data_IF_284196342463
#
_entry.id   IF_284196342463
#
_cell.length_a   1.000
_cell.length_b   1.000
_cell.length_c   1.000
_cell.angle_alpha   90.00
_cell.angle_beta   90.00
_cell.angle_gamma   90.00
#
_symmetry.space_group_name_H-M   'P 1'
#
loop_
_entity.id
_entity.type
_entity.pdbx_description
1 polymer ?
#
# COMPACT_ATOMS: atom_id res chain seq x y z
N UNK A 1 -14.72 17.76 -90.47
CA UNK A 1 -15.45 17.67 -89.12
C UNK A 1 -16.61 18.72 -88.62
N UNK A 2 -18.11 18.43 -89.16
CA UNK A 2 -18.56 19.51 -89.27
C UNK A 2 -18.53 20.13 -87.87
N UNK A 3 -19.47 21.32 -88.01
CA UNK A 3 -19.83 22.50 -86.57
C UNK A 3 -20.33 20.98 -85.23
N UNK A 4 -21.26 20.63 -85.63
CA UNK A 4 -22.24 19.43 -84.85
C UNK A 4 -21.15 18.31 -84.44
N UNK A 5 -20.39 17.84 -85.15
CA UNK A 5 -19.56 16.76 -84.70
C UNK A 5 -18.35 17.33 -83.57
N UNK A 6 -18.40 18.67 -83.44
CA UNK A 6 -17.47 19.25 -82.29
C UNK A 6 -18.03 19.46 -81.27
N UNK A 7 -19.60 19.68 -81.39
CA UNK A 7 -20.38 20.13 -80.33
C UNK A 7 -20.33 18.56 -79.39
N UNK A 8 -21.07 17.43 -79.83
CA UNK A 8 -20.94 16.34 -80.11
C UNK A 8 -19.80 15.77 -78.99
N UNK A 9 -18.84 15.75 -79.98
CA UNK A 9 -17.29 15.22 -78.64
C UNK A 9 -16.87 16.09 -77.40
N UNK A 10 -17.57 17.48 -77.54
CA UNK A 10 -17.12 18.22 -76.40
C UNK A 10 -18.41 17.70 -75.36
N UNK A 11 -19.18 17.38 -75.82
CA UNK A 11 -20.55 17.31 -74.70
C UNK A 11 -19.92 15.95 -74.00
N UNK A 12 -19.49 14.87 -75.40
CA UNK A 12 -19.51 13.55 -74.62
C UNK A 12 -17.84 13.82 -73.59
N UNK A 13 -17.12 14.30 -73.80
CA UNK A 13 -16.12 14.88 -72.95
C UNK A 13 -16.58 15.12 -71.79
N UNK A 14 -17.48 16.55 -71.20
CA UNK A 14 -17.96 16.94 -70.57
C UNK A 14 -18.07 15.47 -69.39
N UNK A 15 -19.68 15.06 -70.00
CA UNK A 15 -20.16 13.83 -69.62
C UNK A 15 -19.36 12.77 -68.84
N UNK A 16 -18.22 12.32 -69.64
CA UNK A 16 -17.17 11.68 -68.82
C UNK A 16 -15.99 12.15 -68.19
N UNK A 17 -15.59 13.31 -67.67
CA UNK A 17 -15.46 13.93 -66.30
C UNK A 17 -16.26 14.63 -65.32
N UNK A 18 -17.72 14.97 -65.76
CA UNK A 18 -18.36 14.98 -64.48
C UNK A 18 -18.39 13.53 -63.83
N UNK A 19 -18.87 12.30 -64.93
CA UNK A 19 -19.36 11.04 -63.96
C UNK A 19 -17.44 10.77 -63.33
N UNK A 20 -16.18 10.60 -63.78
CA UNK A 20 -14.93 10.32 -63.94
C UNK A 20 -14.58 11.45 -62.27
N UNK A 21 -15.15 12.55 -62.23
CA UNK A 21 -15.03 13.57 -61.12
C UNK A 21 -15.48 12.88 -59.91
N UNK A 22 -17.23 12.65 -60.06
CA UNK A 22 -17.94 12.01 -59.11
C UNK A 22 -17.57 10.77 -58.54
N UNK A 23 -17.01 9.47 -59.27
CA UNK A 23 -16.83 8.43 -58.92
C UNK A 23 -15.32 8.43 -57.99
N UNK A 24 -14.42 9.39 -58.98
CA UNK A 24 -13.38 9.87 -57.71
C UNK A 24 -13.14 10.51 -56.22
N UNK A 25 -14.34 11.68 -56.38
CA UNK A 25 -14.56 12.27 -55.39
C UNK A 25 -15.62 10.63 -54.12
N UNK A 26 -16.29 9.95 -54.94
CA UNK A 26 -16.86 8.87 -53.96
C UNK A 26 -16.08 7.91 -53.61
N UNK A 27 -14.81 7.60 -54.06
CA UNK A 27 -13.43 7.07 -53.53
C UNK A 27 -13.21 7.48 -52.16
N UNK A 28 -12.71 9.11 -52.88
CA UNK A 28 -11.88 9.92 -51.89
C UNK A 28 -12.34 9.81 -50.71
N UNK A 29 -13.58 10.50 -50.30
CA UNK A 29 -14.27 10.14 -49.44
C UNK A 29 -14.83 8.53 -49.28
N UNK A 30 -13.89 8.00 -48.60
CA UNK A 30 -13.91 6.96 -47.36
C UNK A 30 -14.60 7.46 -46.63
N UNK A 31 -15.78 7.04 -46.49
CA UNK A 31 -16.14 7.24 -44.96
C UNK A 31 -15.06 6.48 -43.93
N UNK A 32 -14.11 6.90 -43.65
CA UNK A 32 -13.52 6.88 -42.02
C UNK A 32 -14.65 6.70 -41.23
N UNK A 33 -14.91 6.07 -40.99
CA UNK A 33 -16.37 5.47 -39.96
C UNK A 33 -14.64 4.61 -39.97
N UNK A 34 -14.00 5.17 -38.60
CA UNK A 34 -13.07 4.31 -38.33
C UNK A 34 -13.52 3.22 -37.11
N UNK A 35 -13.33 2.09 -38.04
CA UNK A 35 -14.30 1.19 -37.43
C UNK A 35 -13.65 0.85 -35.99
N UNK A 36 -13.32 1.81 -35.07
CA UNK A 36 -12.84 1.65 -34.19
C UNK A 36 -12.40 -0.06 -33.37
N UNK A 37 -11.17 -0.05 -33.75
CA UNK A 37 -10.56 -1.23 -33.92
C UNK A 37 -11.14 -2.13 -32.33
N UNK A 38 -11.59 -3.20 -32.82
CA UNK A 38 -12.45 -3.69 -31.20
C UNK A 38 -11.26 -3.52 -30.53
N UNK A 39 -11.68 -3.42 -29.28
CA UNK A 39 -10.97 -3.55 -27.83
C UNK A 39 -10.85 -4.84 -27.85
N UNK A 40 -10.79 -5.83 -28.33
CA UNK A 40 -10.53 -7.15 -28.06
C UNK A 40 -9.33 -7.31 -28.32
N UNK A 41 -8.37 -7.80 -27.28
CA UNK A 41 -7.25 -8.37 -27.70
C UNK A 41 -7.01 -9.84 -27.79
N UNK A 42 -5.82 -10.12 -28.22
CA UNK A 42 -5.12 -11.77 -28.89
C UNK A 42 -5.32 -12.90 -27.92
N UNK A 43 -6.12 -13.37 -27.69
CA UNK A 43 -6.51 -14.33 -26.11
C UNK A 43 -7.24 -13.63 -25.03
N UNK A 44 -7.25 -12.11 -24.91
CA UNK A 44 -7.62 -11.60 -23.52
C UNK A 44 -9.05 -11.23 -24.10
N UNK A 45 -9.92 -11.69 -23.10
CA UNK A 45 -11.31 -11.56 -22.70
C UNK A 45 -11.52 -10.37 -21.63
N UNK A 46 -12.84 -9.94 -21.96
CA UNK A 46 -13.16 -8.83 -21.13
C UNK A 46 -13.55 -9.83 -19.96
N UNK A 47 -12.92 -9.41 -18.55
CA UNK A 47 -13.55 -10.24 -17.43
C UNK A 47 -14.91 -9.94 -17.26
N UNK A 48 -15.56 -11.15 -17.27
CA UNK A 48 -16.98 -11.66 -17.12
C UNK A 48 -16.70 -12.78 -16.11
N UNK A 49 -17.11 -12.23 -14.67
CA UNK A 49 -16.92 -13.45 -13.41
C UNK A 49 -17.83 -14.56 -13.85
N UNK A 50 -17.43 -15.97 -13.67
CA UNK A 50 -18.78 -16.85 -14.33
C UNK A 50 -19.71 -16.72 -12.94
N UNK A 51 -20.87 -16.92 -13.15
CA UNK A 51 -22.10 -17.03 -12.31
C UNK A 51 -21.79 -17.96 -11.02
N UNK A 52 -21.06 -18.28 -10.73
CA UNK A 52 -21.12 -19.21 -10.26
C UNK A 52 -19.65 -19.48 -8.82
N UNK A 53 -19.10 -18.02 -9.12
CA UNK A 53 -17.67 -18.25 -7.98
C UNK A 53 -18.07 -17.67 -6.82
N UNK A 54 -18.32 -18.02 -5.88
CA UNK A 54 -18.84 -17.65 -4.45
C UNK A 54 -18.56 -16.39 -3.85
N UNK A 55 -17.98 -15.65 -4.45
CA UNK A 55 -17.77 -14.06 -4.40
C UNK A 55 -19.07 -13.27 -4.47
N UNK A 56 -19.75 -13.77 -2.90
CA UNK A 56 -21.59 -13.30 -2.94
C UNK A 56 -20.94 -11.49 -2.76
N UNK A 57 -20.96 -10.65 -3.64
CA UNK A 57 -20.97 -9.26 -3.96
C UNK A 57 -21.78 -8.91 -5.28
N UNK A 58 -22.35 -7.58 -5.61
CA UNK A 58 -23.15 -7.67 -6.18
C UNK A 58 -22.59 -6.66 -7.16
N UNK A 59 -21.26 -7.16 -7.69
CA UNK A 59 -20.18 -6.90 -8.94
C UNK A 59 -20.53 -6.86 -10.17
N UNK A 60 -20.71 -5.84 -11.10
CA UNK A 60 -21.85 -5.62 -12.16
C UNK A 60 -20.84 -6.75 -13.03
N UNK A 61 -21.85 -7.11 -14.07
CA UNK A 61 -21.26 -8.20 -14.98
C UNK A 61 -19.96 -7.80 -15.77
N UNK A 62 -19.74 -6.75 -15.44
CA UNK A 62 -18.50 -5.99 -16.05
C UNK A 62 -17.35 -5.14 -15.63
N UNK A 63 -16.26 -5.73 -15.12
CA UNK A 63 -15.24 -4.61 -14.73
C UNK A 63 -14.71 -3.71 -15.58
N UNK A 64 -15.54 -3.15 -16.12
CA UNK A 64 -15.38 -1.67 -16.46
C UNK A 64 -16.36 -0.18 -15.82
N UNK A 65 -15.14 0.75 -15.68
CA UNK A 65 -16.07 1.48 -15.18
C UNK A 65 -15.44 3.19 -15.71
N UNK A 66 -16.25 3.99 -15.57
CA UNK A 66 -16.23 5.30 -16.98
C UNK A 66 -16.04 6.31 -15.05
N UNK A 67 -14.96 6.82 -15.25
CA UNK A 67 -14.63 7.83 -14.08
C UNK A 67 -13.33 8.80 -14.59
N UNK A 68 -13.34 9.83 -13.82
CA UNK A 68 -13.02 11.26 -14.24
C UNK A 68 -11.52 10.89 -13.19
N UNK A 69 -10.51 10.40 -13.90
CA UNK A 69 -9.18 10.33 -12.57
C UNK A 69 -8.16 11.39 -13.14
N UNK A 70 -8.56 12.49 -13.98
CA UNK A 70 -7.79 13.31 -13.93
C UNK A 70 -8.61 14.91 -13.62
N UNK A 71 -9.45 14.54 -13.06
CA UNK A 71 -10.40 15.59 -12.78
C UNK A 71 -10.28 16.69 -13.65
N UNK A 72 -10.15 16.70 -15.07
CA UNK A 72 -10.69 17.34 -16.39
C UNK A 72 -11.88 17.53 -16.27
N UNK A 73 -13.13 16.50 -16.14
CA UNK A 73 -14.48 16.96 -16.16
C UNK A 73 -15.11 15.87 -16.96
N UNK A 74 -14.36 15.08 -17.93
CA UNK A 74 -14.25 13.70 -19.02
C UNK A 74 -13.64 12.70 -18.12
N UNK A 75 -14.66 11.31 -18.19
CA UNK A 75 -14.65 10.51 -17.72
C UNK A 75 -13.68 9.36 -18.54
N UNK A 76 -12.29 8.97 -17.95
CA UNK A 76 -12.22 7.49 -18.61
C UNK A 76 -12.78 6.08 -18.38
N UNK A 77 -12.31 5.29 -19.18
CA UNK A 77 -12.93 3.94 -19.36
C UNK A 77 -11.72 3.35 -18.70
N UNK A 78 -12.00 2.23 -17.78
CA UNK A 78 -11.08 1.66 -16.93
C UNK A 78 -11.84 0.21 -17.36
N UNK A 79 -10.95 -0.81 -18.09
CA UNK A 79 -11.08 -2.04 -18.57
C UNK A 79 -10.24 -2.84 -17.51
N UNK A 80 -10.66 -4.10 -17.70
CA UNK A 80 -9.54 -5.00 -16.45
C UNK A 80 -10.05 -6.45 -17.50
N UNK A 81 -9.23 -7.00 -17.85
CA UNK A 81 -8.92 -8.38 -19.13
C UNK A 81 -8.31 -9.36 -18.25
N UNK A 82 -8.85 -10.35 -18.85
CA UNK A 82 -8.37 -11.65 -18.50
C UNK A 82 -8.14 -12.31 -19.65
N UNK A 83 -6.96 -13.86 -19.90
CA UNK A 83 -6.65 -14.55 -20.47
C UNK A 83 -7.64 -15.06 -20.79
N UNK A 84 -8.32 -15.47 -21.42
CA UNK A 84 -9.76 -16.25 -22.48
C UNK A 84 -9.14 -17.71 -22.23
N UNK A 85 -8.07 -17.97 -22.63
CA UNK A 85 -7.51 -19.56 -23.35
C UNK A 85 -7.39 -20.28 -22.22
N UNK A 86 -6.73 -19.65 -21.09
CA UNK A 86 -7.08 -20.32 -19.75
C UNK A 86 -7.79 -20.63 -19.03
N UNK A 87 -8.71 -21.77 -19.15
CA UNK A 87 -9.48 -22.76 -18.82
C UNK A 87 -9.65 -22.57 -17.23
N UNK A 88 -10.91 -22.17 -16.62
CA UNK A 88 -10.70 -22.34 -14.97
C UNK A 88 -10.59 -23.79 -14.57
N UNK A 89 -10.42 -24.50 -15.02
CA UNK A 89 -9.84 -26.19 -14.54
C UNK A 89 -8.66 -26.14 -13.99
N UNK A 90 -7.73 -25.30 -14.48
CA UNK A 90 -6.01 -25.14 -14.09
C UNK A 90 -5.44 -24.04 -13.25
N UNK A 91 -6.18 -24.13 -12.24
CA UNK A 91 -5.30 -22.61 -11.56
C UNK A 91 -3.68 -22.85 -11.23
N UNK A 92 -3.38 -23.44 -11.52
CA UNK A 92 -1.97 -23.93 -11.53
C UNK A 92 -0.82 -23.85 -12.51
N UNK A 93 -1.51 -23.98 -13.85
CA UNK A 93 -0.47 -22.97 -14.67
C UNK A 93 -0.43 -21.74 -15.31
N UNK A 94 1.17 -21.74 -15.44
CA UNK A 94 0.92 -20.13 -15.77
C UNK A 94 -0.21 -19.57 -16.43
N UNK A 95 -0.92 -19.15 -15.16
CA UNK A 95 -1.96 -17.83 -15.78
C UNK A 95 -1.42 -16.81 -16.34
N UNK A 96 -1.62 -15.48 -17.40
CA UNK A 96 -1.33 -14.68 -18.05
C UNK A 96 -1.85 -13.75 -17.08
N UNK A 97 -1.07 -12.48 -16.14
CA UNK A 97 -1.31 -11.82 -15.48
C UNK A 97 -2.79 -10.98 -15.55
N UNK A 98 -3.57 -10.36 -15.23
CA UNK A 98 -4.63 -9.68 -14.94
C UNK A 98 -4.45 -8.38 -15.73
N UNK A 99 -4.96 -8.06 -17.01
CA UNK A 99 -4.34 -6.35 -17.88
C UNK A 99 -5.42 -5.71 -17.49
N UNK A 100 -5.39 -4.14 -16.72
CA UNK A 100 -5.90 -3.20 -16.98
C UNK A 100 -5.57 -2.03 -18.05
N UNK A 101 -6.57 -1.15 -18.20
CA UNK A 101 -6.22 -0.44 -19.34
C UNK A 101 -7.25 0.73 -19.35
N UNK A 102 -6.94 2.13 -19.18
CA UNK A 102 -7.54 3.55 -19.65
C UNK A 102 -7.53 3.62 -21.10
N UNK A 103 -8.71 3.81 -21.36
CA UNK A 103 -8.98 4.53 -22.47
C UNK A 103 -9.79 6.16 -22.27
N UNK A 104 -9.45 7.12 -22.89
CA UNK A 104 -9.57 8.94 -23.47
C UNK A 104 -10.63 8.47 -23.89
N UNK A 105 -11.85 9.12 -22.75
CA UNK A 105 -13.44 9.20 -23.78
C UNK A 105 -13.75 10.18 -24.50
N UNK A 106 -12.78 10.68 -25.32
CA UNK A 106 -12.63 11.80 -26.25
C UNK A 106 -13.35 11.69 -27.42
N UNK A 107 -14.63 11.05 -27.69
CA UNK A 107 -15.33 10.91 -28.93
C UNK A 107 -15.48 9.49 -29.28
N UNK A 108 -15.95 9.31 -30.45
CA UNK A 108 -16.53 7.82 -30.82
C UNK A 108 -15.16 6.50 -30.97
N UNK A 109 -14.52 7.06 -30.64
CA UNK A 109 -13.22 5.92 -30.18
C UNK A 109 -12.34 5.97 -29.57
N UNK A 110 -12.76 5.49 -28.03
CA UNK A 110 -11.67 5.48 -27.07
C UNK A 110 -9.90 5.29 -27.36
N UNK A 111 -9.19 6.06 -26.90
CA UNK A 111 -7.81 5.62 -27.16
C UNK A 111 -7.19 5.14 -26.18
N UNK A 112 -6.63 3.93 -25.76
CA UNK A 112 -5.74 3.98 -24.73
C UNK A 112 -4.72 5.06 -24.96
N UNK A 113 -4.57 5.52 -23.00
CA UNK A 113 -3.79 6.10 -22.46
C UNK A 113 -2.96 5.44 -21.50
N UNK A 114 -3.46 4.34 -20.75
CA UNK A 114 -2.20 3.81 -19.93
C UNK A 114 -2.65 2.51 -20.00
N UNK A 115 -1.82 1.47 -19.44
CA UNK A 115 -2.04 -0.22 -19.64
C UNK A 115 -0.82 -0.41 -18.37
N UNK A 116 -2.03 -1.60 -17.76
CA UNK A 116 -1.15 -2.13 -16.26
C UNK A 116 -1.11 -3.41 -16.66
N UNK A 117 0.12 -4.44 -16.52
CA UNK A 117 0.05 -5.57 -16.40
C UNK A 117 0.35 -6.04 -14.94
N UNK A 118 -0.45 -6.41 -14.13
CA UNK A 118 -0.26 -6.97 -12.68
C UNK A 118 0.46 -7.98 -12.10
N UNK A 119 1.05 -8.07 -10.43
CA UNK A 119 1.51 -9.14 -10.02
C UNK A 119 -0.71 -10.42 -9.39
N UNK A 120 -1.07 -11.06 -10.44
CA UNK A 120 -2.28 -11.35 -10.12
C UNK A 120 -2.66 -11.91 -11.38
N UNK A 121 -3.22 -13.42 -10.95
CA UNK A 121 -3.88 -14.16 -12.01
C UNK A 121 -5.50 -13.67 -12.28
N UNK A 122 -6.27 -13.47 -10.95
CA UNK A 122 -7.48 -13.28 -10.72
C UNK A 122 -8.20 -11.47 -10.32
N UNK A 123 -9.23 -11.70 -10.40
CA UNK A 123 -9.78 -10.16 -10.14
C UNK A 123 -10.83 -10.62 -9.20
N UNK A 124 -10.55 -10.21 -8.46
CA UNK A 124 -11.53 -10.79 -7.03
C UNK A 124 -12.90 -9.29 -6.75
N UNK A 125 -12.15 -8.36 -6.56
CA UNK A 125 -13.35 -7.24 -6.71
C UNK A 125 -12.89 -6.29 -7.46
N UNK A 126 -13.33 -5.21 -8.01
CA UNK A 126 -13.24 -3.83 -8.79
C UNK A 126 -14.09 -2.79 -8.22
N UNK A 127 -13.56 -2.10 -7.70
CA UNK A 127 -14.80 -0.10 -7.50
C UNK A 127 -13.90 0.92 -7.62
N UNK A 128 -14.70 1.67 -8.21
CA UNK A 128 -14.50 3.47 -8.38
C UNK A 128 -14.71 4.27 -7.12
N UNK A 129 -14.20 4.79 -6.82
CA UNK A 129 -14.05 5.73 -5.59
C UNK A 129 -13.69 7.64 -5.98
N UNK A 130 -14.80 8.19 -5.41
CA UNK A 130 -14.24 9.46 -5.66
C UNK A 130 -13.43 9.97 -4.53
N UNK A 131 -12.87 10.53 -4.62
CA UNK A 131 -11.32 11.53 -3.38
C UNK A 131 -11.30 10.13 -2.49
N UNK A 132 -10.41 9.06 -3.36
CA UNK A 132 -10.51 7.67 -2.37
C UNK A 132 -9.42 8.19 -0.80
N UNK A 133 -8.87 9.47 -1.08
CA UNK A 133 -7.62 9.34 0.18
C UNK A 133 -7.93 10.81 0.69
N UNK A 134 -9.26 11.41 0.55
CA UNK A 134 -9.61 12.42 1.11
C UNK A 134 -8.51 13.74 0.52
N UNK A 135 -7.80 13.82 -0.95
CA UNK A 135 -6.40 14.88 -1.52
C UNK A 135 -7.38 15.28 -2.66
N UNK A 136 -8.71 14.82 -3.31
CA UNK A 136 -9.37 15.55 -4.81
C UNK A 136 -9.32 14.21 -5.17
N UNK A 137 -8.64 13.11 -5.15
CA UNK A 137 -8.47 11.95 -6.54
C UNK A 137 -9.18 11.39 -6.47
N UNK A 138 -9.59 10.86 -7.60
CA UNK A 138 -10.57 9.72 -8.01
C UNK A 138 -9.63 8.55 -8.35
N UNK A 139 -10.48 7.89 -8.09
CA UNK A 139 -9.20 6.34 -7.81
C UNK A 139 -9.62 4.58 -8.31
N UNK A 140 -9.74 4.26 -8.95
CA UNK A 140 -9.96 2.54 -9.52
C UNK A 140 -9.42 1.78 -8.13
N UNK A 141 -9.73 1.46 -7.61
CA UNK A 141 -9.06 0.12 -6.86
C UNK A 141 -9.89 -1.40 -7.44
N UNK A 142 -8.82 -2.44 -6.92
CA UNK A 142 -9.17 -3.53 -7.40
C UNK A 142 -8.53 -4.38 -6.55
N UNK A 143 -9.01 -5.69 -6.48
CA UNK A 143 -8.34 -7.01 -5.60
C UNK A 143 -7.69 -7.73 -6.75
N UNK A 144 -6.23 -8.26 -6.66
CA UNK A 144 -5.73 -9.28 -7.48
C UNK A 144 -5.14 -10.37 -6.62
N UNK A 145 -5.99 -11.18 -7.05
CA UNK A 145 -5.95 -12.69 -6.21
C UNK A 145 -4.80 -13.36 -7.40
N UNK A 146 -3.77 -13.88 -6.25
CA UNK A 146 -2.32 -15.09 -6.85
C UNK A 146 -2.88 -16.10 -6.24
N UNK A 147 -2.71 -17.53 -7.09
CA UNK A 147 -2.81 -18.81 -6.03
C UNK A 147 -1.41 -19.29 -6.71
N UNK A 148 -0.59 -19.83 -5.44
CA UNK A 148 0.62 -20.87 -5.15
C UNK A 148 -0.34 -21.66 -5.52
N UNK A 149 0.13 -23.15 -6.10
CA UNK A 149 -0.37 -24.14 -5.75
C UNK A 149 -0.34 -25.54 -4.66
N UNK A 150 -0.59 -25.42 -3.36
CA UNK A 150 -0.73 -26.09 -2.23
C UNK A 150 0.36 -25.19 -1.13
N UNK A 151 0.62 -23.84 -1.58
CA UNK A 151 1.21 -22.46 -0.79
C UNK A 151 0.20 -21.63 -0.43
N UNK A 152 -1.03 -21.44 -0.33
CA UNK A 152 -1.99 -21.01 -0.52
C UNK A 152 -2.04 -19.63 -0.99
N UNK A 153 -2.82 -18.62 -1.03
CA UNK A 153 -3.28 -17.65 -2.14
C UNK A 153 -3.12 -16.33 -1.26
N UNK A 154 -2.56 -15.85 -2.55
CA UNK A 154 -2.35 -13.85 -1.69
C UNK A 154 -3.86 -13.23 -2.33
N UNK A 155 -4.09 -12.19 -1.78
CA UNK A 155 -4.57 -10.58 -2.37
C UNK A 155 -4.18 -9.76 -2.07
N UNK A 156 -3.56 -8.70 -3.52
CA UNK A 156 -3.45 -7.50 -3.10
C UNK A 156 -4.25 -6.67 -3.58
N UNK A 157 -4.10 -5.87 -2.78
CA UNK A 157 -5.02 -4.05 -3.32
C UNK A 157 -4.09 -3.20 -4.21
N UNK A 158 -4.85 -2.76 -5.10
CA UNK A 158 -3.52 -2.01 -6.35
C UNK A 158 -5.12 -1.11 -6.51
N UNK A 159 -4.66 0.36 -6.46
CA UNK A 159 -5.29 1.31 -6.57
C UNK A 159 -4.77 2.29 -7.93
N UNK A 160 -5.45 2.51 -9.16
CA UNK A 160 -5.38 3.22 -9.93
C UNK A 160 -5.97 4.82 -9.62
N UNK A 161 -4.05 5.61 -9.99
CA UNK A 161 -4.93 7.24 -9.98
C UNK A 161 -4.24 8.03 -10.52
N UNK A 162 -5.13 8.92 -10.94
CA UNK A 162 -4.16 10.12 -11.80
C UNK A 162 -3.30 11.48 -11.02
N UNK A 163 -2.17 11.20 -10.90
CA UNK A 163 -1.24 11.92 -9.62
C UNK A 163 -0.18 12.72 -10.59
N UNK A 164 0.47 14.27 -10.23
CA UNK A 164 1.26 14.39 -11.24
C UNK A 164 1.59 14.65 -12.42
N UNK A 165 0.30 14.70 -13.42
CA UNK A 165 -0.02 14.66 -14.25
C UNK A 165 0.26 13.27 -15.27
N UNK A 166 0.36 11.94 -14.77
CA UNK A 166 0.49 10.79 -14.97
C UNK A 166 -0.45 9.75 -14.20
N UNK A 167 -0.72 8.60 -14.88
CA UNK A 167 -1.55 7.80 -14.21
C UNK A 167 -0.58 6.92 -13.89
N UNK A 168 -0.95 6.45 -12.21
CA UNK A 168 0.13 6.02 -11.36
C UNK A 168 -0.48 4.11 -10.15
N UNK A 169 0.25 3.59 -10.60
CA UNK A 169 -0.37 2.28 -9.87
C UNK A 169 0.38 2.72 -8.54
N UNK A 170 -0.83 2.23 -7.34
CA UNK A 170 -0.30 2.67 -5.94
C UNK A 170 -0.46 0.92 -5.41
N UNK A 171 0.16 0.26 -4.81
CA UNK A 171 0.28 -1.24 -4.29
C UNK A 171 -0.26 -1.22 -2.73
N UNK A 172 -1.03 -1.55 -2.11
CA UNK A 172 -2.22 -1.69 -1.10
C UNK A 172 -1.60 -2.74 -0.39
N UNK A 173 -2.27 -3.40 0.93
CA UNK A 173 -2.12 -4.02 1.73
C UNK A 173 -1.85 -5.55 0.41
N UNK A 174 -0.24 -6.49 1.03
CA UNK A 174 -0.75 -7.64 0.81
C UNK A 174 -1.60 -8.58 1.60
N UNK A 175 -2.21 -9.77 1.80
CA UNK A 175 -2.81 -9.92 2.38
C UNK A 175 -2.68 -11.72 2.16
N UNK A 176 -2.12 -12.16 3.21
CA UNK A 176 -1.95 -13.68 3.19
C UNK A 176 -2.56 -14.68 3.69
N UNK A 177 -3.39 -15.65 2.88
CA UNK A 177 -3.63 -17.14 3.96
C UNK A 177 -5.72 -17.28 3.28
N UNK A 178 -6.44 -18.09 3.79
CA UNK A 178 -7.41 -18.57 3.76
C UNK A 178 -8.36 -17.45 4.22
N UNK A 179 -9.33 -16.56 3.43
CA UNK A 179 -10.56 -15.64 4.06
C UNK A 179 -9.62 -14.33 4.16
N UNK A 180 -9.30 -14.20 2.81
CA UNK A 180 -8.75 -12.06 2.53
C UNK A 180 -9.70 -11.35 3.76
N UNK A 181 -9.95 -10.83 4.52
CA UNK A 181 -9.88 -10.04 5.30
C UNK A 181 -9.87 -8.45 5.23
N UNK A 182 -10.10 -7.55 4.68
CA UNK A 182 -9.75 -6.28 4.67
C UNK A 182 -11.20 -5.26 5.19
N UNK A 183 -11.36 -4.46 5.82
CA UNK A 183 -11.93 -2.84 5.54
C UNK A 183 -11.18 -1.86 5.06
N UNK A 184 -11.67 -0.98 4.34
CA UNK A 184 -11.59 0.18 3.94
C UNK A 184 -11.78 1.22 5.49
N UNK A 185 -11.13 2.10 5.99
CA UNK A 185 -11.76 2.59 7.01
C UNK A 185 -11.38 4.32 7.27
N UNK A 186 -12.10 4.71 8.05
CA UNK A 186 -11.52 6.53 7.79
C UNK A 186 -13.00 7.65 7.52
N UNK A 187 -13.02 8.75 8.43
CA UNK A 187 -14.11 9.32 8.15
C UNK A 187 -14.32 10.15 7.51
N UNK A 188 -13.49 10.73 6.17
CA UNK A 188 -13.41 11.36 4.85
C UNK A 188 -12.44 11.72 3.51
N UNK A 189 -12.88 9.67 3.55
CA UNK A 189 -11.83 9.43 2.11
C UNK A 189 -11.68 7.58 2.87
N UNK A 190 -11.95 6.88 1.95
CA UNK A 190 -12.46 4.71 2.58
C UNK A 190 -10.77 4.80 2.58
N UNK A 191 -9.79 5.59 1.63
CA UNK A 191 -8.76 4.92 1.21
C UNK A 191 -7.48 5.07 2.51
N UNK A 192 -7.52 6.05 3.44
CA UNK A 192 -6.67 7.09 3.87
C UNK A 192 -6.24 5.78 5.01
N UNK A 193 -6.74 4.80 5.53
CA UNK A 193 -6.72 3.58 6.34
C UNK A 193 -7.47 2.44 6.23
N UNK A 194 -6.52 1.13 6.02
CA UNK A 194 -6.93 0.16 5.39
C UNK A 194 -6.50 -0.85 6.67
N UNK A 195 -7.63 -1.85 7.23
CA UNK A 195 -7.69 -2.38 8.58
C UNK A 195 -7.58 -3.84 7.53
N UNK A 196 -6.28 -4.74 7.56
CA UNK A 196 -6.52 -6.04 6.77
C UNK A 196 -6.18 -7.12 8.32
N UNK A 197 -6.85 -8.39 8.38
CA UNK A 197 -6.78 -9.13 9.11
C UNK A 197 -6.11 -10.94 8.23
N UNK A 198 -5.03 -11.14 8.60
CA UNK A 198 -4.40 -12.64 8.45
C UNK A 198 -4.80 -13.74 9.25
N UNK A 199 -4.86 -15.19 8.79
CA UNK A 199 -4.62 -16.10 9.27
C UNK A 199 -3.17 -16.25 10.51
N UNK A 200 -3.51 -16.51 12.02
CA UNK A 200 -1.94 -16.35 12.26
C UNK A 200 -2.26 -18.00 13.23
N UNK A 201 -0.96 -18.36 13.37
CA UNK A 201 -0.58 -20.11 13.71
C UNK A 201 -0.58 -19.97 14.27
N UNK A 202 -0.46 -21.13 15.65
CA UNK A 202 0.25 -21.06 16.85
C UNK A 202 2.03 -21.29 16.40
N UNK A 203 2.92 -20.74 17.23
CA UNK A 203 3.90 -21.42 16.54
C UNK A 203 4.45 -23.39 16.63
N UNK A 204 3.71 -23.99 17.27
CA UNK A 204 3.24 -25.36 17.74
C UNK A 204 2.83 -25.75 16.80
N UNK A 205 2.54 -25.08 15.49
CA UNK A 205 1.02 -25.72 14.83
C UNK A 205 0.00 -26.24 15.08
N UNK A 206 -0.33 -26.47 16.17
CA UNK A 206 -1.18 -27.25 16.43
C UNK A 206 -2.94 -26.45 16.43
N UNK A 207 -2.57 -25.17 15.97
CA UNK A 207 -3.79 -24.40 15.23
C UNK A 207 -4.12 -24.81 13.59
N UNK A 208 -2.71 -25.53 12.87
CA UNK A 208 -2.72 -25.73 11.32
C UNK A 208 -3.84 -27.12 10.81
N UNK A 209 -4.83 -26.10 10.63
CA UNK A 209 -5.78 -27.20 9.81
C UNK A 209 -6.71 -26.49 9.02
N UNK A 210 -6.79 -26.89 7.80
CA UNK A 210 -7.59 -26.22 6.14
C UNK A 210 -8.97 -25.98 6.67
N UNK A 211 -9.52 -24.88 6.37
CA UNK A 211 -11.03 -24.61 6.64
C UNK A 211 -11.56 -24.41 8.22
N UNK A 212 -10.54 -25.08 8.85
CA UNK A 212 -11.13 -24.49 10.30
C UNK A 212 -11.23 -22.79 10.85
N UNK A 213 -11.75 -22.85 11.79
CA UNK A 213 -11.57 -21.31 12.36
C UNK A 213 -10.20 -21.03 13.15
N UNK A 214 -9.56 -20.24 12.51
CA UNK A 214 -8.07 -19.73 12.52
C UNK A 214 -8.31 -17.74 13.86
N UNK A 215 -7.33 -17.83 14.89
CA UNK A 215 -6.81 -16.33 15.35
C UNK A 215 -6.08 -15.77 13.81
N UNK A 216 -6.80 -14.57 14.14
CA UNK A 216 -6.41 -13.43 12.97
C UNK A 216 -5.18 -12.08 14.21
N UNK A 217 -4.64 -12.15 12.90
CA UNK A 217 -3.16 -11.00 12.83
C UNK A 217 -3.94 -10.04 12.11
N UNK A 218 -4.13 -8.66 12.82
CA UNK A 218 -4.78 -8.06 12.68
C UNK A 218 -3.40 -6.53 11.94
N UNK A 219 -3.55 -5.84 11.06
CA UNK A 219 -2.15 -4.66 10.85
C UNK A 219 -3.40 -3.56 10.43
N UNK A 220 -3.01 -2.36 10.23
CA UNK A 220 -3.87 -1.23 9.98
C UNK A 220 -2.44 -1.24 8.66
N UNK A 221 -3.23 0.17 7.69
CA UNK A 221 -2.16 0.28 6.62
C UNK A 221 -2.88 2.37 6.45
N UNK A 222 -1.87 2.63 6.51
CA UNK A 222 -2.26 3.53 7.19
C UNK A 222 -1.07 4.52 5.56
N UNK A 223 -1.87 5.41 5.10
CA UNK A 223 -1.80 6.56 3.81
C UNK A 223 -0.58 7.28 4.03
N UNK A 224 0.58 7.48 3.76
CA UNK A 224 1.31 8.87 4.04
C UNK A 224 1.56 9.64 2.69
N UNK A 225 0.81 9.79 1.90
CA UNK A 225 0.70 10.53 1.00
C UNK A 225 1.17 10.00 -0.57
N UNK A 226 1.95 8.79 -0.45
CA UNK A 226 2.51 8.35 -1.48
C UNK A 226 2.60 7.05 -1.15
N UNK A 227 2.53 6.06 -0.14
CA UNK A 227 2.19 4.75 -0.13
C UNK A 227 1.80 4.45 1.04
N UNK A 228 1.38 2.87 1.49
CA UNK A 228 0.81 2.36 2.75
C UNK A 228 1.64 1.83 3.48
N UNK A 229 1.73 2.09 4.65
CA UNK A 229 2.66 2.04 5.62
C UNK A 229 1.64 1.13 6.52
N UNK A 230 2.50 -0.25 6.76
CA UNK A 230 2.00 -1.18 7.65
C UNK A 230 2.28 -0.81 9.12
N UNK A 231 1.59 -1.03 10.01
CA UNK A 231 1.73 -1.29 11.43
C UNK A 231 1.14 -2.49 12.00
N UNK A 232 1.59 -3.31 12.56
CA UNK A 232 1.35 -4.16 13.20
C UNK A 232 0.10 -4.01 14.37
N UNK A 233 -0.98 -5.11 14.52
CA UNK A 233 -1.87 -4.66 15.31
C UNK A 233 -2.09 -6.15 15.94
N UNK A 234 -3.45 -6.05 16.53
CA UNK A 234 -3.97 -6.83 17.57
C UNK A 234 -3.74 -8.52 16.94
N UNK A 235 -3.46 -9.79 18.02
CA UNK A 235 -3.90 -11.01 17.50
C UNK A 235 -5.63 -11.15 18.50
N UNK A 236 -6.03 -11.77 17.42
CA UNK A 236 -7.67 -12.20 18.10
C UNK A 236 -7.23 -13.37 19.48
N UNK A 237 -8.07 -13.57 20.35
CA UNK A 237 -7.84 -14.19 21.32
C UNK A 237 -8.79 -15.28 21.10
N UNK A 238 -10.31 -15.38 20.20
CA UNK A 238 -10.41 -16.51 19.64
C UNK A 238 -10.34 -16.57 18.27
N UNK A 239 -11.18 -17.63 17.78
CA UNK A 239 -10.84 -18.62 16.75
C UNK A 239 -12.03 -18.08 15.95
N UNK A 240 -12.04 -17.34 14.42
CA UNK A 240 -13.04 -17.43 13.53
C UNK A 240 -12.90 -17.87 12.10
N UNK A 241 -13.83 -18.23 11.48
CA UNK A 241 -14.25 -18.87 10.23
C UNK A 241 -14.87 -17.94 8.53
N UNK A 242 -15.75 -17.32 9.83
CA UNK A 242 -16.82 -16.82 8.28
C UNK A 242 -17.44 -15.90 8.82
N UNK A 243 -16.85 -15.26 9.92
CA UNK A 243 -17.16 -13.56 10.48
C UNK A 243 -16.52 -12.85 9.22
N UNK A 244 -17.08 -11.81 9.43
CA UNK A 244 -16.66 -10.70 8.80
C UNK A 244 -16.10 -9.34 9.69
N UNK A 245 -14.65 -9.18 8.96
CA UNK A 245 -13.87 -8.54 9.97
C UNK A 245 -14.74 -7.35 10.53
N UNK A 246 -15.73 -6.75 10.14
CA UNK A 246 -16.70 -5.53 11.05
C UNK A 246 -17.36 -6.40 12.28
N UNK A 247 -17.42 -7.43 12.16
CA UNK A 247 -18.39 -8.37 13.56
C UNK A 247 -17.26 -8.83 13.98
N UNK A 248 -16.21 -8.91 13.88
CA UNK A 248 -14.81 -9.66 14.42
C UNK A 248 -14.18 -8.46 15.32
N UNK A 249 -14.45 -7.27 14.91
CA UNK A 249 -13.92 -5.92 15.27
C UNK A 249 -15.03 -5.24 16.75
N UNK A 250 -16.26 -5.70 15.95
CA UNK A 250 -17.06 -5.58 17.20
C UNK A 250 -16.74 -6.75 18.26
N UNK A 251 -16.87 -7.90 18.17
CA UNK A 251 -16.32 -8.63 19.19
C UNK A 251 -14.68 -8.53 19.90
N UNK A 252 -14.48 -8.17 19.18
CA UNK A 252 -12.80 -7.87 19.87
C UNK A 252 -11.90 -6.77 19.99
N UNK A 253 -12.83 -5.48 19.86
CA UNK A 253 -11.96 -4.35 19.94
C UNK A 253 -11.46 -3.47 20.12
N UNK A 254 -10.24 -4.64 20.91
CA UNK A 254 -9.26 -4.36 21.49
C UNK A 254 -8.05 -4.57 20.42
N UNK A 255 -8.39 -5.41 19.63
CA UNK A 255 -7.29 -6.03 18.74
C UNK A 255 -6.37 -4.89 17.90
N UNK A 256 -7.40 -3.58 17.40
CA UNK A 256 -7.25 -2.15 16.69
C UNK A 256 -6.49 -1.38 17.90
N UNK A 257 -6.74 -1.67 19.22
CA UNK A 257 -6.13 -1.09 20.39
C UNK A 257 -5.23 -1.02 21.08
N UNK A 258 -4.10 -2.17 20.26
CA UNK A 258 -2.62 -2.47 21.09
C UNK A 258 -2.02 -1.17 21.10
N UNK A 259 -1.39 -1.47 22.07
CA UNK A 259 -0.36 -0.48 22.66
C UNK A 259 0.59 -0.62 21.20
N UNK A 260 1.05 0.50 21.12
CA UNK A 260 2.18 0.76 19.70
C UNK A 260 3.40 -0.22 20.33
N UNK A 261 3.19 -0.07 21.03
CA UNK A 261 4.92 -1.46 21.79
C UNK A 261 4.38 -2.83 22.53
N UNK A 262 3.32 -3.05 21.66
CA UNK A 262 2.97 -4.82 21.70
C UNK A 262 3.71 -5.66 20.88
N UNK A 263 4.34 -5.12 20.03
CA UNK A 263 5.11 -6.04 19.29
C UNK A 263 6.64 -6.30 19.60
N UNK A 264 7.22 -5.02 20.40
CA UNK A 264 8.20 -4.64 20.85
C UNK A 264 8.99 -5.44 21.80
N UNK A 265 10.42 -5.78 21.48
CA UNK A 265 11.00 -6.59 22.26
C UNK A 265 10.95 -5.71 24.24
N UNK A 266 11.75 -6.78 25.25
CA UNK A 266 11.63 -5.96 26.85
C UNK A 266 13.41 -6.57 26.86
N UNK A 267 13.80 -5.42 26.89
CA UNK A 267 15.40 -5.09 27.51
C UNK A 267 15.18 -5.41 28.76
N UNK A 268 15.68 -5.96 30.34
CA UNK A 268 15.67 -6.08 31.11
C UNK A 268 17.62 -5.76 31.91
N UNK A 269 17.65 -4.78 32.38
CA UNK A 269 19.39 -4.72 33.14
C UNK A 269 18.60 -5.06 34.67
N UNK A 270 19.12 -6.84 35.22
CA UNK A 270 19.02 -6.89 36.35
C UNK A 270 20.18 -5.60 37.30
N UNK A 271 21.04 -5.96 36.75
CA UNK A 271 22.14 -4.87 37.63
C UNK A 271 21.39 -3.36 37.98
N UNK A 272 20.76 -2.62 37.17
CA UNK A 272 20.32 -1.36 38.02
C UNK A 272 18.63 -1.66 37.72
N UNK A 273 18.07 -2.93 38.13
CA UNK A 273 16.91 -2.66 38.10
C UNK A 273 15.71 -2.61 37.42
N UNK A 274 15.96 -2.55 36.13
CA UNK A 274 14.91 -1.78 35.08
C UNK A 274 14.69 -2.67 33.61
N UNK A 275 13.52 -2.24 33.24
CA UNK A 275 13.29 -2.83 31.95
C UNK A 275 12.31 -1.76 31.04
N UNK A 276 12.82 -2.01 30.22
CA UNK A 276 12.23 -1.10 28.70
C UNK A 276 11.71 -2.15 27.43
N UNK A 277 10.96 -1.34 26.96
CA UNK A 277 10.49 -1.89 25.79
C UNK A 277 11.04 -1.19 24.54
N UNK A 278 11.82 -1.95 23.11
CA UNK A 278 11.97 -1.30 21.77
C UNK A 278 11.42 -1.92 20.39
N UNK A 279 11.55 -1.47 19.69
CA UNK A 279 11.49 -2.14 18.16
C UNK A 279 11.95 -3.63 17.65
N UNK A 280 11.35 -4.75 17.82
CA UNK A 280 11.78 -5.61 17.41
C UNK A 280 13.34 -5.80 16.35
N UNK A 281 13.12 -5.19 15.35
CA UNK A 281 14.22 -5.04 14.47
C UNK A 281 15.57 -4.56 15.00
N UNK A 282 15.23 -3.98 15.91
CA UNK A 282 16.52 -2.80 17.15
C UNK A 282 17.26 -3.98 17.78
N UNK A 283 18.12 -3.83 17.58
CA UNK A 283 19.83 -4.71 18.20
C UNK A 283 20.21 -3.85 18.91
N UNK A 284 20.36 -4.51 20.58
CA UNK A 284 21.11 -3.49 21.74
C UNK A 284 22.33 -4.10 22.18
N UNK A 285 23.11 -3.03 21.83
CA UNK A 285 24.49 -2.87 22.03
C UNK A 285 24.87 -2.33 23.46
N UNK A 286 25.52 -3.00 24.30
CA UNK A 286 26.05 -2.50 26.03
C UNK A 286 27.23 -2.29 25.67
N UNK A 287 27.33 -0.90 26.03
CA UNK A 287 29.21 -0.34 26.34
C UNK A 287 29.12 0.13 27.41
N UNK A 288 29.66 -0.79 28.65
CA UNK A 288 29.85 -0.14 29.79
C UNK A 288 31.61 0.44 29.83
N UNK A 289 31.79 1.33 29.81
CA UNK A 289 33.15 2.26 30.09
C UNK A 289 33.15 2.70 31.49
N UNK A 290 33.85 2.27 32.63
CA UNK A 290 33.58 2.47 34.11
C UNK A 290 32.37 2.47 34.88
N UNK A 291 31.64 3.87 35.62
CA UNK A 291 30.86 3.56 36.43
C UNK A 291 29.42 4.46 35.06
N UNK A 292 30.17 4.90 33.76
CA UNK A 292 28.80 5.13 33.20
C UNK A 292 28.30 3.72 32.16
N UNK A 293 27.40 3.32 32.56
CA UNK A 293 26.30 2.55 31.65
C UNK A 293 25.54 2.95 30.45
N UNK A 294 26.11 2.74 28.79
CA UNK A 294 25.68 3.56 27.79
C UNK A 294 24.74 2.24 26.94
N UNK A 295 24.16 1.80 27.03
CA UNK A 295 23.02 1.23 26.45
C UNK A 295 22.44 2.08 24.85
N UNK A 296 23.35 0.89 23.79
CA UNK A 296 22.64 1.63 22.60
C UNK A 296 21.57 0.32 21.51
N UNK A 297 20.46 1.33 21.68
CA UNK A 297 19.65 0.42 21.23
C UNK A 297 19.12 1.02 19.65
N UNK A 298 19.73 0.60 18.86
CA UNK A 298 18.53 0.68 17.34
C UNK A 298 18.83 -0.16 16.02
N UNK A 299 18.81 0.28 14.96
CA UNK A 299 18.46 -0.52 13.85
C UNK A 299 20.39 -0.66 13.53
N UNK A 300 20.60 -2.33 12.79
CA UNK A 300 21.59 -2.62 12.27
C UNK A 300 21.51 -1.89 10.65
N UNK A 301 22.77 -1.13 10.50
CA UNK A 301 23.40 -0.67 9.14
C UNK A 301 24.59 -1.80 8.69
N UNK A 302 24.78 -2.00 7.40
CA UNK A 302 25.84 -2.92 6.96
C UNK A 302 26.45 -2.10 7.16
N UNK A 303 27.56 -1.79 8.17
CA UNK A 303 28.86 -1.08 8.26
C UNK A 303 30.50 -1.77 7.70
N UNK A 304 30.96 -0.73 6.83
CA UNK A 304 31.95 -0.88 5.97
C UNK A 304 33.28 -1.46 7.34
N UNK A 305 33.67 -2.65 7.10
CA UNK A 305 34.78 -2.76 7.34
C UNK A 305 35.03 -2.39 8.93
N UNK A 306 34.28 -2.65 9.83
CA UNK A 306 34.97 -3.24 11.31
C UNK A 306 34.27 -3.10 12.56
N UNK A 307 33.30 -2.04 12.62
CA UNK A 307 32.39 -1.83 13.39
C UNK A 307 30.77 -1.94 12.60
N UNK A 308 29.71 -2.47 13.39
CA UNK A 308 28.41 -2.33 12.78
C UNK A 308 28.48 -0.62 13.28
N UNK A 309 28.17 0.13 12.21
CA UNK A 309 27.60 1.56 12.61
C UNK A 309 26.28 1.17 12.98
N UNK A 310 25.40 1.32 14.02
CA UNK A 310 23.96 1.49 14.48
C UNK A 310 23.17 2.40 13.75
N UNK A 311 22.39 2.63 12.74
CA UNK A 311 21.95 3.79 12.14
C UNK A 311 20.74 3.37 13.34
N UNK A 312 20.30 4.96 13.64
CA UNK A 312 18.85 5.58 14.25
C UNK A 312 18.88 5.33 15.73
N UNK A 313 20.33 5.41 16.26
CA UNK A 313 20.48 5.03 17.84
C UNK A 313 19.58 5.66 18.47
N UNK A 314 18.68 5.02 19.52
CA UNK A 314 18.68 5.42 20.82
C UNK A 314 19.29 4.90 22.13
N UNK A 315 20.21 5.97 22.81
CA UNK A 315 21.09 5.31 24.52
C UNK A 315 20.07 6.04 25.27
N UNK A 316 20.25 4.81 25.86
CA UNK A 316 20.09 5.01 27.38
C UNK A 316 21.08 5.06 28.67
N UNK A 317 21.20 6.35 28.77
CA UNK A 317 22.50 6.46 29.56
C UNK A 317 21.73 6.26 31.06
N UNK A 318 22.86 5.60 31.90
CA UNK A 318 22.56 5.20 33.49
C UNK A 318 23.89 6.23 33.79
N UNK A 319 23.39 7.25 34.65
CA UNK A 319 24.52 8.17 35.45
C UNK A 319 24.11 7.59 36.99
N UNK A 320 25.49 7.68 37.67
CA UNK A 320 25.67 7.43 38.85
C UNK A 320 25.53 8.53 39.80
N UNK A 321 25.72 9.44 39.67
CA UNK A 321 25.61 11.26 40.04
C UNK A 321 24.20 11.76 39.86
N UNK A 322 23.62 12.54 40.54
CA UNK A 322 22.65 13.30 40.18
C UNK A 322 22.80 14.58 39.95
N UNK A 323 23.80 15.02 38.96
CA UNK A 323 23.77 16.13 38.36
C UNK A 323 22.38 16.70 38.57
N UNK A 324 22.02 17.59 38.50
CA UNK A 324 20.46 18.14 38.33
C UNK A 324 19.88 18.46 37.50
N UNK A 325 19.52 17.57 36.57
CA UNK A 325 19.28 17.15 35.29
C UNK A 325 17.03 17.34 35.61
N UNK A 326 16.85 17.82 34.68
CA UNK A 326 15.25 18.37 35.02
C UNK A 326 14.52 16.87 34.43
N UNK A 327 13.68 16.33 34.94
CA UNK A 327 13.12 15.85 34.80
C UNK A 327 11.99 16.00 33.47
N UNK A 328 12.10 15.54 32.15
CA UNK A 328 10.97 15.56 31.09
C UNK A 328 11.70 15.94 30.03
N UNK A 329 11.57 16.37 29.10
CA UNK A 329 12.01 16.47 27.67
C UNK A 329 12.97 17.70 27.64
N UNK A 330 14.10 17.19 26.93
CA UNK A 330 15.34 18.32 26.78
C UNK A 330 15.13 18.63 24.92
N UNK A 331 15.46 19.49 24.49
CA UNK A 331 16.06 19.73 23.08
C UNK A 331 16.99 20.80 23.64
N UNK A 332 18.51 20.10 22.92
CA UNK A 332 19.83 20.69 22.84
C UNK A 332 19.88 20.76 21.34
N UNK A 333 20.99 22.14 21.04
CA UNK A 333 21.36 22.38 19.39
C UNK A 333 23.10 22.26 19.84
N UNK A 334 23.65 21.41 19.36
CA UNK A 334 25.39 21.36 19.39
C UNK A 334 25.52 22.25 18.22
N UNK A 335 26.92 22.81 18.25
CA UNK A 335 27.48 23.08 17.26
C UNK A 335 27.18 24.81 16.68
N UNK A 336 26.74 25.79 17.59
CA UNK A 336 26.12 26.84 16.90
C UNK A 336 24.99 27.65 16.26
N UNK A 337 24.68 28.41 15.94
CA UNK A 337 23.60 28.41 15.19
C UNK A 337 23.05 28.13 13.95
N UNK A 338 24.42 27.65 13.44
CA UNK A 338 24.15 27.07 11.97
C UNK A 338 24.03 25.17 11.75
N UNK A 339 24.53 24.72 12.81
CA UNK A 339 24.55 23.63 13.34
C UNK A 339 22.90 22.87 13.20
N UNK A 340 22.90 22.15 12.11
CA UNK A 340 21.59 21.28 12.05
C UNK A 340 21.12 19.80 12.63
N UNK A 341 22.24 19.90 13.72
CA UNK A 341 21.97 18.52 14.50
C UNK A 341 21.46 19.36 16.13
N UNK A 342 19.99 18.12 15.96
CA UNK A 342 19.35 18.25 17.25
C UNK A 342 19.49 17.12 18.12
N UNK A 343 19.60 17.08 19.67
CA UNK A 343 19.39 16.29 20.59
C UNK A 343 18.44 16.60 21.12
N UNK A 344 17.89 15.00 20.97
CA UNK A 344 16.24 14.93 22.04
C UNK A 344 16.57 13.98 23.44
N UNK A 345 16.59 14.77 24.06
CA UNK A 345 16.67 13.58 25.89
C UNK A 345 15.51 13.55 26.43
N UNK A 346 15.15 12.16 26.49
CA UNK A 346 13.85 12.48 27.11
C UNK A 346 14.20 11.93 28.38
N UNK A 347 14.29 12.92 29.53
CA UNK A 347 14.97 12.09 30.84
C UNK A 347 13.66 11.93 31.85
N UNK A 348 13.99 10.62 32.36
CA UNK A 348 13.28 10.14 33.71
C UNK A 348 14.33 9.66 34.61
N UNK A 349 14.12 10.86 36.16
CA UNK A 349 14.93 10.35 37.39
C UNK A 349 13.89 9.47 38.11
N UNK A 350 15.08 8.74 38.55
CA UNK A 350 14.29 7.80 39.11
C UNK A 350 15.02 6.91 40.23
N UNK A 351 14.01 6.49 41.37
CA UNK A 351 14.62 6.18 42.68
C UNK A 351 15.74 6.52 43.90
N UNK A 352 15.46 7.08 44.63
CA UNK A 352 16.44 7.35 45.58
C UNK A 352 17.32 8.38 45.17
N UNK A 353 17.23 9.22 44.59
CA UNK A 353 18.09 10.33 43.77
C UNK A 353 19.52 9.98 43.74
N UNK A 354 19.50 8.91 43.30
CA UNK A 354 21.27 8.43 43.13
C UNK A 354 21.41 7.68 42.09
N UNK A 355 20.69 7.76 41.05
CA UNK A 355 20.63 7.32 39.44
C UNK A 355 19.86 8.14 38.78
N UNK A 356 19.82 8.16 37.40
CA UNK A 356 19.44 9.01 36.20
C UNK A 356 19.48 7.96 35.28
N UNK A 357 18.07 7.59 34.80
CA UNK A 357 17.79 6.89 32.88
C UNK A 357 17.78 8.17 32.41
N UNK A 358 18.48 8.50 31.57
CA UNK A 358 18.29 9.16 29.98
C UNK A 358 17.67 8.25 28.46
N UNK A 359 17.01 8.47 28.37
CA UNK A 359 16.77 8.27 26.78
C UNK A 359 16.99 9.45 25.34
N UNK A 360 17.92 8.80 25.19
CA UNK A 360 18.44 10.41 24.38
C UNK A 360 18.80 9.78 22.98
N UNK A 361 18.28 10.37 21.56
CA UNK A 361 18.33 10.18 20.21
C UNK A 361 19.03 11.75 20.07
N UNK A 362 19.84 10.99 18.67
CA UNK A 362 20.73 12.83 17.72
C UNK A 362 19.84 12.52 16.97
N UNK A 363 19.41 13.33 16.32
CA UNK A 363 18.57 13.32 14.58
C UNK A 363 19.16 14.74 14.04
N UNK A 364 19.34 14.79 12.55
CA UNK A 364 19.32 16.16 11.71
C UNK A 364 18.01 16.75 11.91
N UNK A 365 17.63 18.31 11.49
CA UNK A 365 16.88 18.74 11.79
C UNK A 365 15.74 18.65 10.20
N UNK A 366 16.31 18.54 9.45
CA UNK A 366 16.05 18.16 7.71
C UNK A 366 16.13 16.50 8.02
N UNK A 367 16.26 15.75 8.87
CA UNK A 367 15.72 14.65 9.10
C UNK A 367 13.98 14.44 8.62
N UNK A 368 13.62 14.07 7.51
CA UNK A 368 12.54 13.52 6.89
C UNK A 368 11.23 12.19 8.07
N UNK A 369 12.35 11.60 9.04
CA UNK A 369 11.87 10.71 9.89
C UNK A 369 11.95 11.27 11.32
N UNK A 370 12.30 12.76 11.64
CA UNK A 370 11.89 13.47 13.20
C UNK A 370 11.04 12.91 13.61
N UNK A 371 9.50 12.89 13.06
CA UNK A 371 8.26 12.96 13.48
C UNK A 371 8.18 11.20 14.06
N UNK A 372 8.37 10.52 13.20
CA UNK A 372 8.61 9.19 13.46
C UNK A 372 9.57 8.77 14.78
N UNK A 373 10.72 9.27 15.00
CA UNK A 373 11.51 9.23 16.07
C UNK A 373 10.89 9.76 17.38
N UNK A 374 10.26 11.15 17.54
CA UNK A 374 9.53 11.63 18.69
C UNK A 374 8.80 10.61 19.23
N UNK A 375 7.92 9.90 17.71
CA UNK A 375 7.32 9.01 18.34
C UNK A 375 8.08 7.72 19.07
N UNK A 376 8.51 7.16 18.47
CA UNK A 376 9.47 6.13 18.88
C UNK A 376 10.04 6.17 20.76
N UNK A 377 10.32 7.27 20.85
CA UNK A 377 11.35 7.64 21.86
C UNK A 377 9.82 7.97 23.04
N UNK A 378 8.75 8.37 22.54
CA UNK A 378 8.12 8.76 23.68
C UNK A 378 7.24 7.55 24.20
N UNK A 379 7.20 6.36 23.15
CA UNK A 379 6.79 5.16 23.27
C UNK A 379 7.66 4.41 23.83
N UNK A 380 8.74 4.41 23.73
CA UNK A 380 10.31 3.43 24.69
C UNK A 380 10.27 4.03 26.28
N UNK A 381 10.03 5.63 26.43
CA UNK A 381 10.46 5.61 27.82
C UNK A 381 8.92 5.74 28.63
N UNK A 382 7.41 5.71 27.91
CA UNK A 382 6.53 5.51 28.49
C UNK A 382 6.35 3.66 28.69
N UNK A 383 6.70 2.75 28.33
CA UNK A 383 6.92 1.26 28.69
C UNK A 383 8.09 0.86 29.38
N UNK A 384 8.96 2.03 30.24
CA UNK A 384 10.20 2.15 30.86
C UNK A 384 9.73 1.54 32.55
N UNK A 385 9.80 0.64 33.05
CA UNK A 385 9.61 0.34 34.92
C UNK A 385 10.95 -0.42 35.44
N UNK A 386 10.93 0.01 36.81
CA UNK A 386 11.83 -0.52 37.60
C UNK A 386 11.30 -1.83 38.15
N UNK A 387 12.17 -2.96 38.65
CA UNK A 387 11.74 -3.92 38.46
C UNK A 387 12.67 -4.29 39.67
N UNK A 388 11.70 -5.13 41.05
CA UNK A 388 12.98 -5.47 42.18
C UNK A 388 14.05 -6.41 41.98
N UNK A 389 15.05 -5.47 42.25
CA UNK A 389 16.37 -6.66 42.16
C UNK A 389 16.26 -7.42 43.64
N UNK A 390 16.22 -8.83 43.39
CA UNK A 390 15.99 -9.68 44.72
C UNK A 390 17.40 -9.89 45.21
#
# INVERSE_FOLDING_TARGET
MTKITKVIIAAVILIILIAGGFFAWRYLIKDETAECSPINFDGYGLVKLPSNYYFNTEASDSYEFNVDLNNDGQKELVRFYWDATNSADNFCEKVKPVMMKVFSNTGNCPKEVFSYSGTGNLIGKAGAFSNFWGDGVNTVMWEGISYACGSGSRLNLFFLAYRQGQYQIVEGPEIRGQGYMYKLAGESGLGRKIIAAEASWAPDYSDYCAGCAHRLQFAIYTWDGEKYIKSEAGITQNKYLEESIDEILQKEPSVLNLPETANWQTYTNNQYGFEIKYPKNWIVTTNFRGDIGRIVIGSEQPGGAGYPAIANEAAIEINPSPEIISEGRQEFKTGGEESNLIFITDTKILKNNEQTVSVSKDYWKDDLNTQQWDKILSLMVSTFKFIDIR
#
